data_IF_993833562184
#
_entry.id   IF_993833562184
#
_cell.length_a   1.000
_cell.length_b   1.000
_cell.length_c   1.000
_cell.angle_alpha   90.00
_cell.angle_beta   90.00
_cell.angle_gamma   90.00
#
_symmetry.space_group_name_H-M   'P 1'
#
loop_
_entity.id
_entity.type
_entity.pdbx_description
1 polymer ?
#
# COMPACT_ATOMS: atom_id res chain seq x y z
N UNK A 1 1.82 2.95 -18.09
CA UNK A 1 2.97 3.60 -17.07
C UNK A 1 3.52 5.23 -17.01
N UNK A 2 3.74 5.97 -17.98
CA UNK A 2 3.28 7.33 -17.74
C UNK A 2 3.03 8.29 -17.33
N UNK A 3 1.09 7.82 -17.21
CA UNK A 3 0.24 8.62 -16.64
C UNK A 3 0.49 8.30 -15.23
N UNK A 4 0.62 7.09 -14.65
CA UNK A 4 0.99 6.79 -13.38
C UNK A 4 2.30 7.45 -12.42
N UNK A 5 3.18 7.70 -13.25
CA UNK A 5 4.49 8.19 -12.92
C UNK A 5 3.86 10.14 -13.03
N UNK A 6 3.58 10.67 -13.97
CA UNK A 6 2.59 12.00 -13.90
C UNK A 6 1.89 12.26 -12.59
N UNK A 7 0.70 11.02 -12.57
CA UNK A 7 -0.42 11.32 -11.38
C UNK A 7 0.66 11.21 -10.06
N UNK A 8 1.75 10.16 -9.75
CA UNK A 8 2.36 10.57 -8.94
C UNK A 8 3.28 11.29 -8.43
N UNK A 9 3.64 11.97 -9.60
CA UNK A 9 4.40 13.27 -9.12
C UNK A 9 3.42 14.63 -8.83
N UNK A 10 2.16 14.86 -9.61
CA UNK A 10 1.43 15.81 -9.02
C UNK A 10 0.94 15.77 -7.63
N UNK A 11 0.55 13.86 -7.19
CA UNK A 11 0.18 14.39 -6.24
C UNK A 11 1.27 14.48 -4.84
N UNK A 12 2.31 14.10 -5.27
CA UNK A 12 3.63 14.07 -4.49
C UNK A 12 3.87 15.81 -4.27
N UNK A 13 3.47 16.75 -5.46
CA UNK A 13 4.01 18.07 -5.51
C UNK A 13 3.06 18.73 -4.54
N UNK A 14 1.39 18.34 -4.21
CA UNK A 14 0.61 18.76 -3.98
C UNK A 14 1.12 18.76 -2.39
N UNK A 15 0.99 17.31 -2.18
CA UNK A 15 1.37 16.99 -0.73
C UNK A 15 2.73 17.35 0.01
N UNK A 16 3.65 17.89 -0.61
CA UNK A 16 5.10 18.09 -0.08
C UNK A 16 5.26 19.51 -0.46
N UNK A 17 5.34 20.71 0.69
CA UNK A 17 5.51 21.83 0.37
C UNK A 17 7.38 22.34 -0.17
N UNK A 18 8.35 21.54 -0.15
CA UNK A 18 9.47 21.84 -0.49
C UNK A 18 9.89 21.67 -1.86
N UNK A 19 9.57 22.48 -2.54
CA UNK A 19 10.08 21.90 -4.42
C UNK A 19 11.70 21.84 -4.35
N UNK A 20 12.35 21.76 -3.85
CA UNK A 20 13.84 22.03 -4.26
C UNK A 20 14.46 20.46 -4.09
N UNK A 21 13.66 19.44 -3.65
CA UNK A 21 13.86 18.47 -3.43
C UNK A 21 13.56 17.27 -4.34
N UNK A 22 12.74 17.53 -4.92
CA UNK A 22 11.45 16.13 -5.63
C UNK A 22 12.15 16.13 -6.68
N UNK A 23 12.91 16.05 -7.81
CA UNK A 23 13.38 15.81 -9.23
C UNK A 23 13.84 14.43 -8.60
N UNK A 24 14.82 14.52 -8.29
CA UNK A 24 16.28 13.38 -7.92
C UNK A 24 15.36 12.27 -6.98
N UNK A 25 14.99 12.32 -5.85
CA UNK A 25 13.81 11.20 -5.34
C UNK A 25 13.13 10.89 -6.40
N UNK A 26 12.50 12.07 -7.13
CA UNK A 26 11.37 11.07 -8.14
C UNK A 26 11.98 10.28 -9.35
N UNK A 27 13.19 10.25 -10.02
CA UNK A 27 13.89 9.87 -11.00
C UNK A 27 13.95 8.39 -10.17
N UNK A 28 14.66 8.66 -9.11
CA UNK A 28 14.80 7.44 -8.29
C UNK A 28 13.79 6.20 -7.71
N UNK A 29 12.81 6.83 -7.60
CA UNK A 29 11.93 6.08 -7.27
C UNK A 29 11.48 5.26 -8.69
N UNK A 30 11.06 5.86 -9.45
CA UNK A 30 10.94 5.63 -11.19
C UNK A 30 12.11 4.85 -11.44
N UNK A 31 12.60 4.68 -11.22
CA UNK A 31 14.09 3.64 -11.46
C UNK A 31 13.97 2.30 -10.75
N UNK A 32 13.88 2.63 -9.25
CA UNK A 32 14.15 1.15 -8.45
C UNK A 32 12.20 0.39 -9.06
N UNK A 33 11.27 1.38 -9.27
CA UNK A 33 10.14 1.14 -9.15
C UNK A 33 9.82 0.11 -10.70
N UNK A 34 10.62 0.71 -11.85
CA UNK A 34 10.44 0.26 -13.17
C UNK A 34 10.18 -1.26 -13.95
N UNK A 35 10.78 -2.03 -13.01
CA UNK A 35 10.99 -3.45 -12.57
C UNK A 35 9.51 -4.17 -12.71
N UNK A 36 8.84 -3.95 -11.97
CA UNK A 36 7.30 -4.25 -11.22
C UNK A 36 6.57 -3.54 -12.51
N UNK A 37 6.75 -2.69 -12.92
CA UNK A 37 5.51 -2.58 -14.50
C UNK A 37 6.14 -3.41 -15.63
N UNK A 38 7.07 -3.49 -15.69
CA UNK A 38 8.23 -4.55 -16.67
C UNK A 38 7.50 -6.24 -16.16
N UNK A 39 6.95 -6.62 -15.09
CA UNK A 39 6.45 -7.55 -14.95
C UNK A 39 5.10 -7.59 -14.96
N UNK A 40 4.41 -6.42 -14.45
CA UNK A 40 3.28 -5.76 -14.75
C UNK A 40 2.40 -6.06 -16.14
N UNK A 41 3.55 -5.65 -17.45
CA UNK A 41 3.29 -5.30 -18.82
C UNK A 41 3.57 -7.08 -19.43
N UNK A 42 4.92 -7.71 -18.70
CA UNK A 42 5.06 -9.18 -19.26
C UNK A 42 3.67 -10.13 -19.22
N UNK A 43 3.50 -10.01 -17.69
CA UNK A 43 2.16 -10.72 -17.06
C UNK A 43 0.97 -10.53 -17.62
N UNK A 44 0.74 -9.30 -18.22
CA UNK A 44 -0.75 -8.95 -19.08
C UNK A 44 -1.88 -8.55 -17.95
N UNK A 45 -1.49 -7.87 -16.70
CA UNK A 45 -2.19 -7.65 -15.53
C UNK A 45 -2.83 -6.75 -15.26
N UNK A 46 -4.05 -6.32 -14.45
CA UNK A 46 -4.79 -5.08 -14.83
C UNK A 46 -3.90 -3.98 -13.52
N UNK A 47 -2.95 -4.55 -13.56
CA UNK A 47 -2.74 -3.64 -12.17
C UNK A 47 -2.27 -2.11 -12.55
N UNK A 48 -1.98 -2.45 -13.68
CA UNK A 48 -1.41 -0.82 -13.86
C UNK A 48 -2.60 0.40 -14.29
N UNK A 49 -3.94 -0.60 -14.59
CA UNK A 49 -5.00 0.29 -14.48
C UNK A 49 -5.77 0.90 -13.51
N UNK A 50 -5.56 -0.15 -12.12
CA UNK A 50 -6.07 0.05 -11.11
C UNK A 50 -5.35 0.97 -10.23
N UNK A 51 -3.80 0.34 -10.39
CA UNK A 51 -2.93 2.08 -9.73
C UNK A 51 -3.13 3.35 -10.79
N UNK A 52 -3.36 3.54 -11.52
CA UNK A 52 -3.89 5.50 -12.22
C UNK A 52 -5.22 5.31 -11.47
N UNK A 53 -6.81 4.49 -11.75
CA UNK A 53 -7.39 5.20 -11.29
C UNK A 53 -7.57 5.57 -9.73
N UNK A 54 -6.58 4.56 -8.91
CA UNK A 54 -6.61 4.93 -7.51
C UNK A 54 -5.57 6.09 -7.32
N UNK A 55 -4.75 6.26 -8.38
CA UNK A 55 -4.04 7.95 -8.40
C UNK A 55 -4.59 8.79 -8.60
N UNK A 56 -5.49 8.90 -9.72
CA UNK A 56 -6.77 9.51 -10.27
C UNK A 56 -8.03 9.96 -9.10
N UNK A 57 -8.10 9.12 -8.55
CA UNK A 57 -8.91 9.47 -7.28
C UNK A 57 -8.34 10.29 -6.16
N UNK A 58 -7.10 10.07 -5.90
CA UNK A 58 -6.46 10.53 -4.94
C UNK A 58 -6.47 12.10 -5.44
N UNK A 59 -5.83 12.28 -6.38
CA UNK A 59 -5.74 13.74 -7.31
C UNK A 59 -6.33 13.96 -7.42
N UNK A 60 -7.91 13.67 -8.21
CA UNK A 60 -9.25 14.45 -7.75
C UNK A 60 -9.69 15.09 -6.55
N UNK A 61 -9.64 14.00 -5.16
CA UNK A 61 -9.68 14.36 -3.89
C UNK A 61 -8.82 15.59 -3.57
N UNK A 62 -7.51 15.90 -3.46
CA UNK A 62 -6.62 17.07 -3.68
C UNK A 62 -7.31 18.20 -3.96
N UNK A 63 -8.56 17.75 -5.10
CA UNK A 63 -8.92 19.12 -5.93
C UNK A 63 -9.89 19.60 -5.62
N UNK A 64 -11.03 18.22 -4.59
CA UNK A 64 -12.16 18.79 -3.94
C UNK A 64 -13.77 18.16 -5.38
N UNK A 65 -12.56 17.49 -6.28
CA UNK A 65 -13.30 17.20 -7.20
C UNK A 65 -13.77 15.42 -6.57
N UNK A 66 -14.83 15.09 -5.17
CA UNK A 66 -15.50 14.84 -4.78
C UNK A 66 -15.99 13.33 -5.79
N UNK A 67 -17.11 13.46 -6.53
CA UNK A 67 -17.50 12.66 -7.45
C UNK A 67 -16.51 11.96 -7.54
N UNK A 68 -15.81 12.69 -8.96
CA UNK A 68 -14.52 11.93 -9.84
C UNK A 68 -13.44 10.77 -8.62
N UNK A 69 -13.38 11.47 -7.53
CA UNK A 69 -12.22 10.81 -6.66
C UNK A 69 -12.97 9.67 -6.01
N UNK A 70 -14.35 9.64 -6.15
CA UNK A 70 -15.08 8.20 -5.59
C UNK A 70 -15.07 7.41 -6.72
N UNK A 71 -15.34 8.03 -8.15
CA UNK A 71 -15.73 7.18 -8.71
C UNK A 71 -14.67 6.23 -9.72
N UNK A 72 -13.03 7.30 -9.78
CA UNK A 72 -12.09 6.32 -9.56
C UNK A 72 -11.58 5.11 -8.57
N UNK A 73 -11.75 5.59 -7.72
CA UNK A 73 -11.58 4.28 -6.07
C UNK A 73 -12.68 3.05 -6.56
N UNK A 74 -13.44 3.49 -6.18
CA UNK A 74 -14.87 2.44 -6.40
C UNK A 74 -14.59 1.74 -7.66
N UNK A 75 -14.68 2.38 -8.65
CA UNK A 75 -13.97 1.64 -10.21
C UNK A 75 -12.81 0.55 -10.02
N UNK A 76 -11.90 0.81 -9.61
CA UNK A 76 -10.45 0.47 -9.21
C UNK A 76 -11.16 -1.09 -8.30
N UNK A 77 -11.64 -0.62 -7.35
CA UNK A 77 -11.95 -1.63 -6.21
C UNK A 77 -13.03 -2.82 -6.61
N UNK A 78 -13.86 -2.20 -7.98
CA UNK A 78 -14.54 -3.19 -8.57
C UNK A 78 -13.93 -4.06 -9.34
N UNK A 79 -13.25 -3.56 -9.76
CA UNK A 79 -12.37 -4.29 -10.83
C UNK A 79 -10.90 -5.62 -9.80
N UNK A 80 -10.98 -4.93 -8.92
CA UNK A 80 -10.18 -5.65 -7.87
C UNK A 80 -9.82 -5.53 -6.54
N UNK A 81 -10.40 -6.08 -5.63
CA UNK A 81 -10.35 -6.38 -4.16
C UNK A 81 -9.44 -5.52 -3.76
N UNK A 82 -7.91 -5.68 -4.00
CA UNK A 82 -7.38 -4.98 -3.13
C UNK A 82 -7.29 -3.40 -3.13
N UNK A 83 -7.99 -2.59 -4.05
CA UNK A 83 -8.40 -1.04 -3.96
C UNK A 83 -9.24 -0.89 -2.75
N UNK A 84 -9.53 -2.03 -2.00
CA UNK A 84 -10.85 -2.21 -1.03
C UNK A 84 -10.62 -1.03 0.34
N UNK A 85 -8.70 -0.90 0.17
CA UNK A 85 -8.10 -0.77 1.92
C UNK A 85 -8.02 1.20 1.39
N UNK A 86 -7.98 1.34 0.27
CA UNK A 86 -8.72 2.83 -0.43
C UNK A 86 -9.87 3.30 -0.01
N UNK A 87 -10.80 2.54 -0.24
CA UNK A 87 -12.33 2.70 0.36
C UNK A 87 -12.27 2.80 2.00
N UNK A 88 -11.92 2.05 2.62
CA UNK A 88 -11.25 2.11 3.93
C UNK A 88 -11.34 3.35 4.14
N UNK A 89 -9.90 3.98 3.56
CA UNK A 89 -9.41 5.13 3.83
C UNK A 89 -10.44 6.38 3.65
N UNK A 90 -11.09 6.06 2.37
CA UNK A 90 -11.59 7.14 1.53
C UNK A 90 -13.10 7.65 2.66
N UNK A 91 -13.79 6.70 3.48
CA UNK A 91 -14.43 6.92 3.99
C UNK A 91 -14.03 7.05 5.53
N UNK A 92 -13.16 6.80 5.80
CA UNK A 92 -12.27 7.43 7.36
C UNK A 92 -11.97 9.00 6.92
N UNK A 93 -11.41 9.36 6.17
CA UNK A 93 -10.81 10.42 5.85
C UNK A 93 -10.79 11.84 4.49
N UNK A 94 -11.93 11.20 3.98
CA UNK A 94 -12.83 11.79 3.11
C UNK A 94 -13.71 12.42 3.92
N UNK A 95 -14.17 13.87 2.88
CA UNK A 95 -15.22 14.51 3.66
C UNK A 95 -16.30 13.81 3.54
N UNK A 96 -17.87 14.66 4.17
CA UNK A 96 -19.24 13.92 3.97
C UNK A 96 -19.65 13.97 2.55
N UNK A 97 -19.31 14.95 1.94
CA UNK A 97 -19.53 15.08 0.16
C UNK A 97 -18.87 13.89 -0.35
N UNK A 98 -17.67 13.74 -0.40
CA UNK A 98 -17.11 12.21 -0.44
C UNK A 98 -18.09 10.43 -0.06
N UNK A 99 -18.31 10.93 0.85
CA UNK A 99 -19.18 9.63 1.00
C UNK A 99 -20.83 9.77 0.87
N UNK A 100 -20.98 10.71 -0.11
CA UNK A 100 -22.86 10.88 -0.57
C UNK A 100 -22.52 10.07 -1.72
N UNK A 101 -21.13 10.97 -2.57
CA UNK A 101 -21.27 10.46 -4.06
C UNK A 101 -20.11 9.27 -4.00
N UNK A 102 -19.94 8.35 -3.11
CA UNK A 102 -19.57 7.21 -3.18
C UNK A 102 -20.69 5.97 -3.45
N UNK A 103 -22.09 6.77 -2.97
CA UNK A 103 -22.76 5.51 -2.74
C UNK A 103 -23.72 5.43 -4.03
N UNK A 104 -24.28 6.18 -5.05
CA UNK A 104 -24.77 6.07 -6.26
C UNK A 104 -23.66 5.03 -7.07
N UNK A 105 -22.23 5.22 -6.82
CA UNK A 105 -21.13 4.97 -7.87
C UNK A 105 -21.00 3.35 -7.55
N UNK A 106 -21.28 2.48 -6.03
CA UNK A 106 -21.22 1.67 -5.63
C UNK A 106 -22.17 1.02 -6.56
N UNK A 107 -23.41 1.33 -6.05
CA UNK A 107 -24.66 0.89 -6.48
C UNK A 107 -24.36 1.00 -8.18
N UNK A 108 -24.01 1.92 -8.66
CA UNK A 108 -23.55 1.47 -10.27
C UNK A 108 -22.85 0.46 -10.70
N UNK A 109 -21.51 0.23 -10.21
CA UNK A 109 -20.98 -0.95 -9.87
C UNK A 109 -21.49 -2.36 -9.23
N UNK A 110 -22.52 -2.39 -8.50
CA UNK A 110 -23.17 -3.64 -8.65
C UNK A 110 -24.14 -3.69 -9.50
N UNK A 111 -25.08 -2.77 -9.86
CA UNK A 111 -25.74 -2.74 -10.92
C UNK A 111 -25.57 -3.11 -12.67
N UNK A 112 -24.18 -3.03 -12.52
CA UNK A 112 -23.70 -3.30 -13.94
C UNK A 112 -24.00 -4.45 -14.28
N UNK A 113 -23.57 -5.55 -13.91
CA UNK A 113 -23.62 -6.91 -14.33
C UNK A 113 -24.94 -7.47 -14.49
N UNK A 114 -25.98 -6.77 -13.48
CA UNK A 114 -27.40 -6.91 -13.67
C UNK A 114 -28.02 -6.03 -14.56
N UNK A 115 -27.38 -5.15 -14.89
CA UNK A 115 -28.23 -3.89 -16.17
C UNK A 115 -27.35 -4.74 -17.95
N UNK A 116 -26.08 -5.41 -17.60
CA UNK A 116 -26.07 -5.98 -19.01
C UNK A 116 -25.91 -6.92 -19.25
N UNK A 117 -25.83 -8.21 -18.28
CA UNK A 117 -26.39 -9.60 -19.23
C UNK A 117 -27.33 -9.87 -18.51
N UNK A 118 -28.79 -8.99 -17.93
CA UNK A 118 -29.65 -9.23 -16.92
C UNK A 118 -29.63 -9.39 -15.84
N UNK A 119 -31.23 -9.42 -14.96
CA UNK A 119 -31.14 -9.64 -13.62
C UNK A 119 -30.57 -11.26 -12.90
N UNK A 120 -31.19 -12.35 -13.89
CA UNK A 120 -30.68 -13.40 -13.74
C UNK A 120 -29.27 -13.52 -13.39
N UNK A 121 -28.61 -13.71 -14.57
CA UNK A 121 -27.58 -14.19 -15.16
C UNK A 121 -26.44 -12.81 -14.33
N UNK A 122 -26.49 -11.82 -14.54
CA UNK A 122 -25.55 -10.69 -13.43
C UNK A 122 -26.23 -11.14 -12.05
N UNK A 123 -26.64 -11.75 -11.48
CA UNK A 123 -26.97 -12.02 -10.05
C UNK A 123 -26.49 -13.45 -9.97
N UNK A 124 -26.52 -14.07 -10.73
CA UNK A 124 -25.38 -15.20 -10.63
C UNK A 124 -23.85 -14.87 -10.65
N UNK A 125 -23.67 -14.37 -11.51
CA UNK A 125 -21.74 -13.64 -11.85
C UNK A 125 -21.47 -13.25 -10.85
N UNK A 126 -22.50 -12.10 -10.12
CA UNK A 126 -22.18 -11.58 -8.32
C UNK A 126 -22.03 -12.59 -7.81
N UNK A 127 -22.63 -13.35 -7.31
CA UNK A 127 -22.37 -14.43 -6.59
C UNK A 127 -21.38 -15.58 -6.93
N UNK A 128 -21.07 -15.73 -8.03
CA UNK A 128 -19.86 -16.47 -8.22
C UNK A 128 -18.29 -15.93 -7.87
N UNK A 129 -18.49 -14.46 -8.38
CA UNK A 129 -17.49 -13.79 -7.97
C UNK A 129 -17.21 -13.77 -6.74
N UNK A 130 -18.48 -13.44 -5.51
CA UNK A 130 -18.15 -13.41 -4.29
C UNK A 130 -18.14 -15.06 -3.48
N UNK A 131 -18.14 -16.68 -4.07
CA UNK A 131 -18.44 -17.41 -4.01
C UNK A 131 -16.39 -18.16 -4.29
N UNK A 132 -16.08 -17.38 -5.69
CA UNK A 132 -14.98 -17.92 -5.98
C UNK A 132 -13.87 -16.97 -4.96
N UNK A 133 -14.28 -15.96 -5.02
CA UNK A 133 -12.99 -15.21 -4.30
C UNK A 133 -13.25 -15.03 -3.11
N UNK A 134 -14.22 -14.83 -1.68
CA UNK A 134 -14.31 -14.70 -0.56
C UNK A 134 -14.17 -16.32 0.12
N UNK A 135 -14.49 -17.37 -0.65
CA UNK A 135 -14.88 -18.65 -0.08
C UNK A 135 -13.03 -19.05 0.91
N UNK A 136 -11.96 -18.82 -0.73
CA UNK A 136 -10.62 -19.27 -0.02
C UNK A 136 -10.15 -18.53 1.19
N UNK A 137 -10.30 -17.33 1.74
CA UNK A 137 -10.65 -16.23 2.34
C UNK A 137 -11.08 -16.50 4.17
N UNK A 138 -12.34 -17.14 3.97
CA UNK A 138 -13.21 -17.16 4.75
C UNK A 138 -13.23 -18.79 5.71
N UNK A 139 -12.75 -19.31 4.39
CA UNK A 139 -12.21 -20.77 5.05
C UNK A 139 -10.59 -20.96 5.87
N UNK A 140 -10.29 -19.48 6.62
CA UNK A 140 -8.79 -19.21 6.38
C UNK A 140 -7.43 -19.91 5.69
N UNK A 141 -8.16 -19.75 4.26
CA UNK A 141 -6.85 -20.07 3.22
C UNK A 141 -6.02 -19.20 3.46
N UNK A 142 -4.81 -19.46 3.07
CA UNK A 142 -3.35 -18.54 3.11
C UNK A 142 -2.46 -19.22 2.21
N UNK A 143 -2.17 -18.28 0.91
CA UNK A 143 -1.39 -18.84 0.05
C UNK A 143 0.09 -18.50 0.53
N UNK A 144 0.85 -19.14 0.89
CA UNK A 144 2.56 -19.30 1.60
C UNK A 144 2.71 -19.96 -0.06
N UNK A 145 3.17 -18.88 -1.01
CA UNK A 145 4.58 -19.43 -1.86
C UNK A 145 5.57 -18.68 -1.76
N UNK A 146 6.33 -19.08 -2.39
CA UNK A 146 7.93 -18.72 -2.39
C UNK A 146 7.99 -17.09 -3.21
N UNK A 147 7.36 -17.18 -4.20
CA UNK A 147 7.19 -15.74 -5.08
C UNK A 147 5.97 -14.63 -4.52
N UNK A 148 5.54 -15.33 -3.28
CA UNK A 148 4.42 -13.81 -2.89
C UNK A 148 5.05 -13.35 -2.30
N UNK A 149 5.22 -12.12 -1.93
CA UNK A 149 5.53 -11.20 -1.12
C UNK A 149 4.69 -10.21 -0.06
N UNK A 150 3.62 -10.90 0.21
CA UNK A 150 2.67 -10.38 1.56
C UNK A 150 3.01 -10.53 2.46
N UNK A 151 2.16 -10.44 3.66
CA UNK A 151 2.54 -10.24 5.12
C UNK A 151 2.72 -11.77 5.81
N UNK A 152 1.74 -13.03 5.11
CA UNK A 152 1.18 -14.04 5.30
C UNK A 152 2.80 -14.86 4.95
N UNK A 153 3.33 -14.36 3.84
CA UNK A 153 4.66 -15.48 3.41
C UNK A 153 5.75 -14.94 4.23
N UNK A 154 6.15 -13.71 4.76
CA UNK A 154 6.81 -13.45 6.09
C UNK A 154 6.47 -14.04 6.83
N UNK A 155 5.01 -14.14 7.50
CA UNK A 155 5.04 -14.66 9.00
C UNK A 155 4.88 -16.41 8.85
N UNK A 156 4.54 -16.88 7.52
CA UNK A 156 4.84 -18.35 8.12
C UNK A 156 6.32 -18.97 7.09
N UNK A 157 7.16 -17.86 7.11
CA UNK A 157 8.30 -18.17 6.46
C UNK A 157 9.28 -18.88 7.42
N UNK A 158 9.37 -18.69 8.58
CA UNK A 158 10.63 -19.04 9.68
C UNK A 158 9.98 -20.18 10.11
N UNK A 159 8.56 -20.66 10.29
CA UNK A 159 8.26 -22.35 10.40
C UNK A 159 7.64 -23.28 9.69
N UNK A 160 7.27 -22.89 7.91
CA UNK A 160 7.20 -23.47 6.90
C UNK A 160 7.87 -23.51 5.92
N UNK A 161 8.67 -24.54 5.29
CA UNK A 161 9.40 -24.40 4.04
C UNK A 161 8.41 -24.04 2.76
N UNK A 162 8.84 -22.96 2.42
CA UNK A 162 8.00 -22.35 1.15
C UNK A 162 8.85 -23.45 -0.14
N UNK A 163 7.89 -23.88 -0.95
CA UNK A 163 8.41 -24.39 -2.30
C UNK A 163 9.60 -23.60 -3.41
N UNK A 164 10.57 -22.97 -2.16
CA UNK A 164 11.45 -22.24 -3.19
C UNK A 164 12.54 -23.09 -4.08
N UNK A 165 12.52 -22.86 -5.02
CA UNK A 165 13.30 -23.25 -6.11
C UNK A 165 15.25 -23.19 -5.72
N UNK A 166 15.26 -22.41 -4.85
CA UNK A 166 17.15 -22.20 -4.41
C UNK A 166 17.64 -22.88 -3.19
N UNK A 167 16.15 -23.78 -2.49
CA UNK A 167 16.64 -24.78 -1.55
C UNK A 167 17.09 -23.95 -0.09
N UNK A 168 17.07 -22.78 -0.26
CA UNK A 168 17.80 -21.55 0.23
C UNK A 168 16.85 -21.47 1.59
N UNK A 169 15.51 -21.35 1.19
CA UNK A 169 14.12 -21.29 2.10
C UNK A 169 13.77 -22.41 3.04
N UNK A 170 13.93 -22.47 4.20
CA UNK A 170 13.68 -23.30 5.30
C UNK A 170 12.87 -23.05 6.00
N UNK A 171 12.24 -23.70 7.06
CA UNK A 171 11.79 -23.51 8.11
C UNK A 171 12.77 -23.85 9.33
N UNK A 172 13.20 -22.55 9.77
CA UNK A 172 14.40 -22.64 11.11
C UNK A 172 13.40 -22.41 12.10
N UNK A 173 12.28 -22.53 12.64
CA UNK A 173 11.99 -22.16 14.34
C UNK A 173 10.70 -23.82 14.45
N UNK A 174 10.51 -23.67 15.31
CA UNK A 174 9.61 -24.97 15.69
C UNK A 174 8.29 -24.35 15.48
N UNK A 175 7.70 -25.28 15.21
CA UNK A 175 5.86 -24.64 16.05
C UNK A 175 4.99 -24.88 14.22
N UNK A 176 5.91 -25.21 13.05
CA UNK A 176 4.77 -25.13 11.45
C UNK A 176 3.57 -24.31 11.54
N UNK A 177 3.06 -24.61 10.84
CA UNK A 177 1.80 -24.22 9.98
C UNK A 177 1.10 -23.30 10.82
N UNK A 178 0.80 -23.74 12.38
CA UNK A 178 -0.04 -23.41 13.72
C UNK A 178 0.63 -22.02 14.32
N UNK A 179 1.87 -21.85 14.14
CA UNK A 179 2.62 -20.90 15.11
C UNK A 179 3.05 -19.93 13.36
N UNK A 180 2.93 -20.52 12.60
CA UNK A 180 3.05 -19.27 11.46
C UNK A 180 1.40 -18.32 10.96
N UNK A 181 0.29 -19.11 11.06
CA UNK A 181 -1.13 -18.61 11.45
C UNK A 181 -1.26 -17.83 12.33
N UNK A 182 -1.03 -18.07 14.19
CA UNK A 182 -0.88 -17.05 14.77
C UNK A 182 0.13 -15.72 14.82
N UNK A 183 0.98 -16.23 14.26
CA UNK A 183 2.42 -14.89 14.12
C UNK A 183 0.97 -14.02 12.52
N UNK A 184 0.85 -14.49 11.34
CA UNK A 184 0.18 -14.08 10.32
C UNK A 184 -0.83 -13.50 10.91
N UNK A 185 -1.74 -13.80 11.93
CA UNK A 185 -3.11 -13.45 12.59
C UNK A 185 -2.74 -12.19 13.19
N UNK A 186 -1.98 -12.48 14.24
CA UNK A 186 -1.30 -11.31 14.89
C UNK A 186 -0.86 -9.71 14.65
N UNK A 187 0.31 -10.17 13.01
CA UNK A 187 0.57 -8.99 12.72
C UNK A 187 -0.26 -8.53 11.52
N UNK A 188 -0.85 -9.24 10.80
CA UNK A 188 -2.48 -8.50 10.32
C UNK A 188 -3.07 -7.70 11.12
N UNK A 189 -3.62 -8.28 12.26
CA UNK A 189 -4.62 -7.28 13.41
C UNK A 189 -3.33 -6.39 13.65
N UNK A 190 -2.11 -6.03 13.86
CA UNK A 190 -1.69 -5.24 14.22
C UNK A 190 -1.89 -4.13 12.87
N UNK A 191 -1.21 -4.64 11.69
CA UNK A 191 -1.99 -3.69 10.67
C UNK A 191 -2.92 -2.99 10.63
N UNK A 192 -3.52 -3.76 10.77
CA UNK A 192 -4.99 -3.24 10.33
C UNK A 192 -5.04 -1.89 11.28
N UNK A 193 -5.19 -2.56 13.02
CA UNK A 193 -5.78 -1.68 13.63
C UNK A 193 -4.41 -0.62 14.07
N UNK A 194 -3.07 -0.46 13.32
CA UNK A 194 -2.32 1.06 13.77
C UNK A 194 -3.31 1.39 12.55
N UNK A 195 -3.28 1.01 10.93
CA UNK A 195 -3.23 1.97 9.78
C UNK A 195 -5.11 2.74 10.52
N UNK A 196 -6.12 1.57 10.74
CA UNK A 196 -7.17 2.49 11.02
C UNK A 196 -7.16 3.70 12.48
N UNK A 197 -5.82 3.29 13.53
CA UNK A 197 -5.91 3.80 14.18
C UNK A 197 -5.39 5.25 13.96
N UNK A 198 -4.21 5.79 12.80
CA UNK A 198 -3.50 6.71 12.42
C UNK A 198 -4.77 7.20 11.61
N UNK A 199 -6.07 6.46 11.00
CA UNK A 199 -6.51 7.44 9.84
C UNK A 199 -7.51 8.02 10.90
N UNK A 200 -8.06 7.02 12.06
CA UNK A 200 -9.02 7.83 13.22
C UNK A 200 -8.16 8.94 13.91
N UNK A 201 -6.92 9.02 13.99
CA UNK A 201 -5.93 10.09 15.16
C UNK A 201 -6.39 11.28 13.92
N UNK A 202 -5.11 11.15 12.60
CA UNK A 202 -5.29 11.91 11.77
C UNK A 202 -6.91 12.94 11.41
N UNK A 203 -8.17 12.39 11.23
CA UNK A 203 -9.29 12.90 11.19
C UNK A 203 -9.89 13.34 12.33
N UNK A 204 -9.59 12.56 13.45
CA UNK A 204 -9.50 13.76 14.98
C UNK A 204 -9.03 15.29 15.37
N UNK A 205 -7.60 15.08 15.08
CA UNK A 205 -6.74 16.27 14.58
C UNK A 205 -7.20 17.49 13.79
N UNK A 206 -8.29 17.19 12.74
CA UNK A 206 -8.12 17.76 11.24
C UNK A 206 -7.79 18.46 10.75
N UNK A 207 -6.48 17.17 10.40
CA UNK A 207 -5.26 17.38 9.54
C UNK A 207 -5.68 17.07 8.39
N UNK A 208 -5.34 18.11 7.65
CA UNK A 208 -4.83 17.53 6.06
C UNK A 208 -4.39 16.37 5.91
N UNK A 209 -4.68 15.56 4.19
CA UNK A 209 -4.15 14.80 3.92
C UNK A 209 -3.00 15.03 3.33
N UNK A 210 -1.92 14.09 3.95
CA UNK A 210 -0.24 13.95 3.79
C UNK A 210 0.07 12.84 2.90
N UNK A 211 0.94 12.59 2.00
CA UNK A 211 1.70 11.97 1.68
C UNK A 211 2.02 10.41 2.18
N UNK A 212 2.24 10.99 3.50
CA UNK A 212 2.83 9.42 4.17
C UNK A 212 1.78 8.70 4.48
N UNK A 213 0.36 9.11 4.81
CA UNK A 213 -0.85 8.65 5.18
C UNK A 213 -1.59 7.59 3.97
N UNK A 214 -1.21 8.50 2.63
CA UNK A 214 -1.51 7.43 1.27
C UNK A 214 -0.64 6.41 1.20
N UNK A 215 0.81 6.75 1.08
CA UNK A 215 1.99 5.94 1.09
C UNK A 215 1.74 4.47 1.96
N UNK A 216 0.96 4.87 3.26
CA UNK A 216 0.99 3.79 4.85
C UNK A 216 -0.38 3.00 3.99
N UNK A 217 -1.34 3.55 3.10
CA UNK A 217 -2.70 3.02 2.96
C UNK A 217 -1.94 1.83 1.86
N UNK A 218 -1.35 2.65 0.80
CA UNK A 218 -1.13 1.58 -0.17
C UNK A 218 -0.04 0.36 0.24
N UNK A 219 1.10 0.44 1.48
CA UNK A 219 1.69 -0.56 2.01
C UNK A 219 0.40 -1.68 2.79
N UNK A 220 -0.52 -1.16 3.67
CA UNK A 220 -1.19 -1.85 3.91
C UNK A 220 -2.39 -2.96 3.37
N UNK A 221 -2.66 -2.60 1.96
CA UNK A 221 -3.09 -2.97 0.69
C UNK A 221 -2.35 -4.40 0.52
N UNK A 222 -0.44 -3.72 0.26
CA UNK A 222 -0.14 -4.76 -0.22
C UNK A 222 0.03 -5.96 0.74
N UNK A 223 1.08 -5.86 2.16
CA UNK A 223 0.54 -6.63 3.24
C UNK A 223 -0.66 -7.54 3.44
N UNK A 224 -1.73 -6.87 3.48
CA UNK A 224 -2.80 -7.75 3.79
C UNK A 224 -3.55 -8.74 2.56
N UNK A 225 -3.22 -8.24 1.46
CA UNK A 225 -3.40 -8.71 0.22
C UNK A 225 -3.09 -10.46 0.54
N UNK A 226 -4.04 -11.40 -0.14
CA UNK A 226 -3.85 -12.43 -0.10
C UNK A 226 -2.79 -12.95 -1.20
N UNK A 227 -2.55 -11.88 -2.12
CA UNK A 227 -1.51 -12.63 -3.28
C UNK A 227 -1.14 -11.13 -3.47
N UNK A 228 0.49 -11.00 -3.78
CA UNK A 228 1.32 -9.91 -3.42
C UNK A 228 2.84 -10.21 -4.36
N UNK A 229 2.81 -10.93 -5.77
CA UNK A 229 4.18 -10.59 -6.84
C UNK A 229 4.61 -9.70 -6.97
N UNK A 230 5.72 -9.69 -7.78
CA UNK A 230 6.41 -8.88 -8.09
C UNK A 230 5.34 -7.46 -9.28
N UNK A 231 4.33 -8.00 -10.00
CA UNK A 231 3.15 -7.33 -10.91
C UNK A 231 2.45 -6.42 -10.07
N UNK A 232 2.50 -6.64 -9.02
CA UNK A 232 1.45 -6.27 -7.77
C UNK A 232 2.38 -4.87 -7.24
N UNK A 233 3.71 -5.14 -7.24
CA UNK A 233 4.15 -4.26 -6.64
C UNK A 233 4.51 -2.55 -7.10
N UNK A 234 3.38 -2.21 -8.47
CA UNK A 234 3.63 -1.11 -9.15
C UNK A 234 3.32 0.09 -8.26
N UNK A 235 2.29 -0.23 -7.21
CA UNK A 235 2.11 1.01 -6.16
C UNK A 235 3.44 0.95 -5.50
N UNK A 236 4.56 0.86 -5.56
CA UNK A 236 5.83 1.10 -4.92
C UNK A 236 6.23 2.44 -5.91
N UNK A 237 6.18 2.87 -6.65
CA UNK A 237 6.04 3.99 -7.17
C UNK A 237 5.81 4.95 -6.66
N UNK A 238 4.56 4.88 -6.04
CA UNK A 238 3.88 6.00 -4.86
C UNK A 238 4.69 6.41 -3.99
N UNK A 239 5.20 5.00 -2.90
CA UNK A 239 5.42 4.77 -1.92
C UNK A 239 7.15 5.26 -1.91
N UNK A 240 8.09 4.92 -2.59
CA UNK A 240 9.60 5.16 -3.05
C UNK A 240 9.38 6.91 -3.05
N UNK A 241 8.87 7.41 -4.00
CA UNK A 241 8.78 8.97 -4.49
C UNK A 241 8.45 9.55 -2.87
N UNK A 242 7.44 9.14 -2.20
CA UNK A 242 7.18 9.65 -0.42
C UNK A 242 8.04 9.84 0.19
N UNK A 243 9.01 8.19 0.33
CA UNK A 243 10.15 7.66 1.11
C UNK A 243 11.03 8.87 0.58
N UNK A 244 11.52 8.78 -0.35
CA UNK A 244 12.66 9.53 -1.10
C UNK A 244 12.75 11.07 -1.07
N UNK A 245 11.59 11.74 -0.77
CA UNK A 245 11.23 13.11 -0.80
C UNK A 245 11.22 13.35 0.50
N UNK A 246 10.95 12.27 1.70
CA UNK A 246 11.41 12.77 2.71
C UNK A 246 12.84 13.17 3.39
N UNK A 247 13.00 14.17 4.58
CA UNK A 247 14.10 14.14 4.47
C UNK A 247 14.42 13.90 5.89
N UNK A 248 15.77 13.15 5.77
CA UNK A 248 16.20 12.59 6.97
C UNK A 248 16.82 13.55 8.08
N UNK A 249 17.44 14.17 7.53
CA UNK A 249 17.79 15.46 8.71
C UNK A 249 16.84 15.85 9.66
N UNK A 250 15.61 16.10 9.12
CA UNK A 250 14.81 16.80 9.96
C UNK A 250 14.49 15.63 10.81
N UNK A 251 14.35 14.08 10.86
CA UNK A 251 13.61 13.37 11.53
C UNK A 251 14.46 13.07 13.19
N UNK A 252 13.34 12.96 14.20
CA UNK A 252 14.66 12.01 15.41
C UNK A 252 15.15 10.94 14.96
N UNK A 253 16.27 10.34 15.61
CA UNK A 253 17.56 9.22 15.29
C UNK A 253 16.37 8.07 14.60
N UNK A 254 15.02 7.72 15.78
CA UNK A 254 14.58 6.45 15.45
C UNK A 254 13.63 6.39 14.19
N UNK A 255 13.05 7.42 14.27
CA UNK A 255 12.71 7.89 12.85
C UNK A 255 13.86 7.99 11.00
N UNK A 256 14.91 8.77 11.79
CA UNK A 256 15.84 8.71 10.47
C UNK A 256 16.48 7.36 10.60
N UNK A 257 16.36 6.57 10.99
CA UNK A 257 17.32 5.14 10.62
C UNK A 257 15.80 4.00 10.13
N UNK A 258 14.36 4.21 10.33
CA UNK A 258 13.61 3.86 9.85
C UNK A 258 13.46 4.26 8.15
N UNK A 259 13.80 5.52 8.44
CA UNK A 259 13.60 6.17 6.41
C UNK A 259 14.88 5.43 6.16
N UNK A 260 15.88 5.67 6.50
CA UNK A 260 16.92 4.90 5.66
C UNK A 260 17.06 3.76 5.37
N UNK A 261 16.62 2.66 6.46
CA UNK A 261 16.31 1.23 6.23
C UNK A 261 15.21 0.67 5.04
N UNK A 262 14.39 1.89 5.22
CA UNK A 262 13.14 1.99 3.88
C UNK A 262 13.92 2.14 2.54
N UNK A 263 14.91 2.84 2.97
CA UNK A 263 15.45 3.83 1.48
C UNK A 263 16.30 2.86 0.59
N UNK A 264 17.23 2.32 1.80
CA UNK A 264 18.34 1.31 1.17
C UNK A 264 17.35 -0.28 0.65
N UNK A 265 16.81 -0.55 1.81
CA UNK A 265 15.37 -1.88 1.25
C UNK A 265 14.78 -1.34 -0.34
N UNK A 266 13.92 -0.30 -0.56
CA UNK A 266 14.13 -0.07 -1.41
C UNK A 266 14.65 -0.07 -3.04
N UNK A 267 16.07 0.23 -2.71
CA UNK A 267 17.02 0.12 -3.79
C UNK A 267 17.36 -1.51 -3.64
N UNK A 268 17.41 -2.28 -2.76
CA UNK A 268 17.42 -3.45 -3.08
C UNK A 268 16.71 -4.01 -3.93
N UNK A 269 15.34 -4.18 -3.27
CA UNK A 269 13.96 -4.28 -3.69
C UNK A 269 13.68 -3.66 -5.10
N UNK A 270 14.77 -2.82 -5.32
CA UNK A 270 14.25 -2.02 -6.94
C UNK A 270 14.92 -3.44 -8.62
N UNK A 271 16.13 -4.07 -7.54
CA UNK A 271 17.26 -4.57 -8.90
C UNK A 271 16.78 -6.09 -9.14
N UNK A 272 16.79 -6.34 -9.97
CA UNK A 272 16.17 -7.17 -10.92
C UNK A 272 17.48 -8.53 -11.22
N UNK A 273 17.11 -10.03 -11.41
CA UNK A 273 17.95 -10.85 -11.84
C UNK A 273 18.86 -10.37 -12.88
N UNK A 274 18.36 -9.51 -14.03
CA UNK A 274 18.90 -9.09 -15.55
C UNK A 274 20.71 -8.47 -14.71
N UNK A 275 20.33 -7.83 -13.49
CA UNK A 275 21.50 -6.80 -13.28
C UNK A 275 22.48 -7.31 -12.18
N UNK A 276 21.81 -7.90 -11.38
CA UNK A 276 22.66 -8.58 -9.89
C UNK A 276 23.03 -10.31 -10.02
N UNK A 277 22.62 -10.65 -11.31
CA UNK A 277 22.48 -12.14 -11.64
C UNK A 277 21.70 -13.20 -10.99
N UNK A 278 20.75 -14.16 -11.11
CA UNK A 278 20.19 -15.09 -10.99
C UNK A 278 20.37 -15.47 -9.34
N UNK A 279 21.63 -15.83 -8.78
CA UNK A 279 22.07 -16.36 -7.12
C UNK A 279 21.92 -15.43 -6.31
N UNK A 280 22.20 -13.99 -6.72
CA UNK A 280 22.16 -12.91 -5.68
C UNK A 280 20.93 -12.45 -5.46
N UNK A 281 19.89 -12.39 -6.69
CA UNK A 281 18.39 -12.47 -6.66
C UNK A 281 17.28 -12.99 -5.91
N UNK A 282 18.17 -14.48 -5.92
CA UNK A 282 17.33 -15.40 -5.46
C UNK A 282 17.98 -15.63 -3.99
N UNK A 283 18.97 -15.13 -3.68
CA UNK A 283 19.36 -14.88 -2.12
C UNK A 283 19.01 -13.56 -1.51
N UNK A 284 18.06 -12.76 -2.07
CA UNK A 284 17.76 -11.28 -1.56
C UNK A 284 16.08 -11.97 -1.51
N UNK A 285 15.34 -12.68 -2.54
CA UNK A 285 14.47 -13.50 -2.30
C UNK A 285 13.91 -14.42 -0.68
N UNK A 286 15.09 -15.16 -1.11
CA UNK A 286 15.46 -15.98 0.53
C UNK A 286 15.14 -15.44 1.50
N UNK A 287 15.92 -14.21 1.84
CA UNK A 287 15.45 -13.38 3.04
C UNK A 287 14.76 -13.00 3.02
N UNK A 288 13.78 -13.33 2.18
CA UNK A 288 12.24 -11.99 2.49
C UNK A 288 12.52 -10.35 2.31
N UNK A 289 13.64 -10.06 1.55
CA UNK A 289 14.10 -8.31 1.39
C UNK A 289 12.73 -7.84 0.92
N UNK A 290 11.83 -8.05 0.03
CA UNK A 290 11.05 -7.20 -0.47
C UNK A 290 9.66 -7.12 0.95
N UNK A 291 9.61 -8.40 1.38
CA UNK A 291 8.58 -7.83 2.06
C UNK A 291 8.68 -7.42 3.50
N UNK A 292 9.95 -7.29 4.12
CA UNK A 292 10.86 -6.16 5.01
C UNK A 292 10.98 -4.92 4.47
N UNK A 293 11.29 -4.50 3.45
CA UNK A 293 10.59 -3.76 2.89
C UNK A 293 9.76 -2.85 2.83
N UNK A 294 8.68 -3.81 2.60
CA UNK A 294 6.77 -3.58 3.07
C UNK A 294 6.46 -2.99 4.37
N UNK A 295 7.18 -3.68 5.33
CA UNK A 295 6.55 -4.01 6.28
C UNK A 295 7.58 -2.51 7.12
N UNK A 296 8.71 -2.01 6.93
CA UNK A 296 9.43 -1.34 7.58
C UNK A 296 9.32 0.16 6.74
N UNK A 297 8.64 -0.16 5.60
CA UNK A 297 8.15 0.73 4.87
C UNK A 297 6.98 1.23 5.62
N UNK A 298 6.39 0.59 6.16
CA UNK A 298 4.99 0.74 6.39
C UNK A 298 5.00 1.29 8.12
N UNK A 299 5.74 0.95 8.40
CA UNK A 299 5.82 1.25 10.05
C UNK A 299 6.83 3.01 9.44
N UNK A 300 7.89 3.02 8.80
CA UNK A 300 8.20 4.57 8.47
C UNK A 300 7.10 5.62 8.70
N UNK A 301 6.14 5.25 7.34
CA UNK A 301 5.11 5.80 6.55
C UNK A 301 3.87 6.51 7.81
N UNK A 302 3.90 4.96 8.37
CA UNK A 302 2.66 5.59 9.45
C UNK A 302 3.14 6.11 10.88
N UNK A 303 4.51 6.25 11.15
CA UNK A 303 4.82 6.80 11.97
C UNK A 303 5.30 8.40 11.60
N UNK A 304 5.57 9.07 10.48
CA UNK A 304 5.57 9.74 9.23
C UNK A 304 4.10 10.59 9.35
N UNK A 305 3.32 10.17 9.21
CA UNK A 305 1.81 10.54 8.89
C UNK A 305 1.86 10.98 10.46
N UNK A 306 1.86 10.17 11.08
CA UNK A 306 1.24 10.95 12.63
C UNK A 306 2.12 11.96 13.54
N UNK A 307 3.43 11.94 13.35
CA UNK A 307 4.46 13.18 13.55
C UNK A 307 4.40 14.25 12.97
N UNK A 308 4.14 14.41 11.28
CA UNK A 308 3.14 15.69 10.52
C UNK A 308 2.34 16.11 10.80
N UNK A 309 1.26 15.42 11.19
CA UNK A 309 -0.05 15.79 11.35
C UNK A 309 -0.55 16.90 12.84
N UNK A 310 0.31 16.02 13.82
CA UNK A 310 0.57 15.95 15.24
C UNK A 310 1.35 17.38 15.29
N UNK A 311 1.20 18.99 15.25
CA UNK A 311 2.78 19.26 15.66
C UNK A 311 2.76 19.71 16.97
N UNK A 312 4.24 18.58 17.28
CA UNK A 312 4.19 18.86 18.55
C UNK A 312 4.95 19.87 19.03
N UNK A 313 3.25 20.38 19.70
CA UNK A 313 3.18 21.73 20.84
C UNK A 313 4.02 21.59 21.77
N UNK A 314 5.03 22.88 21.26
CA UNK A 314 6.02 23.10 22.83
C UNK A 314 6.14 22.20 23.90
N UNK A 315 6.87 21.20 23.55
CA UNK A 315 7.15 20.83 24.73
C UNK A 315 8.23 21.81 25.71
N UNK A 316 8.23 22.77 25.48
CA UNK A 316 9.02 23.79 26.10
C UNK A 316 8.44 25.24 26.30
N UNK A 317 7.15 25.73 25.84
CA UNK A 317 6.69 27.38 25.80
C UNK A 317 5.44 27.47 26.55
N UNK A 318 4.66 26.40 27.00
CA UNK A 318 3.87 26.78 27.97
C UNK A 318 3.60 27.09 29.00
N UNK A 319 4.61 28.21 29.58
CA UNK A 319 4.53 28.98 30.70
C UNK A 319 4.90 30.11 30.39
N UNK A 320 5.18 31.12 28.75
CA UNK A 320 4.89 32.47 28.42
C UNK A 320 3.89 33.15 27.54
N UNK A 321 2.65 33.24 28.03
CA UNK A 321 1.82 33.62 27.31
C UNK A 321 0.29 33.39 28.31
N UNK A 322 0.50 33.99 29.50
CA UNK A 322 -1.06 34.75 30.13
C UNK A 322 -0.63 36.25 30.73
N UNK A 323 0.18 36.76 29.98
CA UNK A 323 -0.34 38.32 30.62
C UNK A 323 0.24 39.00 29.51
N UNK A 324 -1.44 39.98 28.67
CA UNK A 324 -1.72 41.00 28.92
C UNK A 324 -3.07 40.66 28.05
#
# INVERSE_FOLDING_TARGET
FPVAVWLTWDIVTALFPTASRRVLPFILATAVSFRFFQADAGWIQTNLIILVLVLAGIAAGNRERWFLAAAAIITAAGIKVVPVIFLGWFILRGPRRALIAAVPIALGVIALPLLWRGPAQGWLDLAQYLQGFLAEYLSGGVRIRWDNYNLATLAYSPFVSLNDPSGMGGAWLPGGSVAGAWLYRTAALAVVTTWVGMLFMLRRAHAEWNAFELAATFLAGLLLSGVTWTAHLISLLFVSAVLFSASPREQPQPLRILLWSSIVLALVSGVGPDLLGATVFDTIRAYRVVPLFLVVSYATTLLMAINTAVPTGDRGSAAETRIR
#
